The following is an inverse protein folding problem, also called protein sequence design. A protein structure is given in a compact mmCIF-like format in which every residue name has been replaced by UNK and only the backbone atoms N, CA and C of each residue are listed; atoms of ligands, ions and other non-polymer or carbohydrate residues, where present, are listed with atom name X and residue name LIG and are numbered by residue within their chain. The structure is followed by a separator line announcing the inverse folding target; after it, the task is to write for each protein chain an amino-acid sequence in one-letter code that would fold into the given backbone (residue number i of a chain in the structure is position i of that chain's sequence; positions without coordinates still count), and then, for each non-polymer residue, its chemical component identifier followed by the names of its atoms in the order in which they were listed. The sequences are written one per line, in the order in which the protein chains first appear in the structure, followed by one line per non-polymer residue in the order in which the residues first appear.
data_IF_210566055896
#
_entry.id   IF_210566055896
#
_cell.length_a   1.000
_cell.length_b   1.000
_cell.length_c   1.000
_cell.angle_alpha   90.00
_cell.angle_beta   90.00
_cell.angle_gamma   90.00
#
_symmetry.space_group_name_H-M   'P 1'
#
loop_
_entity.id
_entity.type
_entity.pdbx_description
1 polymer ?
#
# COMPACT_ATOMS: atom_id res chain seq x y z
N UNK A 1 -6.28 41.01 13.70
CA UNK A 1 -6.90 41.09 15.21
C UNK A 1 -6.54 39.78 15.57
N UNK A 2 -5.52 40.06 16.80
CA UNK A 2 -5.15 39.18 17.63
C UNK A 2 -5.57 37.57 17.40
N UNK A 3 -4.91 36.87 17.40
CA UNK A 3 -5.30 35.43 17.35
C UNK A 3 -5.23 34.83 18.71
N UNK A 4 -5.82 35.46 19.76
CA UNK A 4 -6.14 35.13 21.46
C UNK A 4 -6.12 33.38 21.93
N UNK A 5 -4.98 32.66 22.47
CA UNK A 5 -5.75 31.49 22.99
C UNK A 5 -7.15 31.78 24.06
N UNK A 6 -7.74 30.72 23.39
CA UNK A 6 -9.47 31.30 23.48
C UNK A 6 -9.32 30.10 24.90
N UNK A 7 -8.29 29.54 25.38
CA UNK A 7 -8.05 28.36 26.42
C UNK A 7 -7.19 27.43 26.53
N UNK A 8 -6.39 27.21 27.98
CA UNK A 8 -5.85 25.98 27.62
C UNK A 8 -6.25 25.30 28.96
N UNK A 9 -6.53 23.77 28.25
CA UNK A 9 -7.29 23.12 29.51
C UNK A 9 -5.65 22.04 29.37
N UNK A 10 -5.46 21.42 30.84
CA UNK A 10 -4.47 20.32 31.01
C UNK A 10 -5.62 19.01 31.18
N UNK A 11 -5.98 17.92 30.58
CA UNK A 11 -6.28 16.79 30.58
C UNK A 11 -5.56 15.81 31.00
N UNK A 12 -5.64 15.44 31.76
CA UNK A 12 -4.72 13.87 32.19
C UNK A 12 -5.07 12.84 31.61
N UNK A 13 -4.14 12.66 30.68
CA UNK A 13 -4.23 11.21 30.24
C UNK A 13 -3.83 9.84 30.77
N UNK A 14 -4.89 9.04 31.14
CA UNK A 14 -4.17 7.45 31.74
C UNK A 14 -3.11 6.74 30.97
N UNK A 15 -2.29 6.23 31.24
CA UNK A 15 -1.61 5.83 30.42
C UNK A 15 -1.63 4.75 29.30
N UNK A 16 -3.01 4.61 29.32
CA UNK A 16 -3.00 3.19 28.47
C UNK A 16 -4.51 4.06 27.77
N UNK A 17 -4.56 5.19 27.76
CA UNK A 17 -6.19 6.06 27.04
C UNK A 17 -5.85 6.64 25.59
N UNK A 18 -6.30 6.36 24.61
CA UNK A 18 -6.25 7.26 23.17
C UNK A 18 -7.44 8.04 23.69
N UNK A 19 -6.69 9.46 23.18
CA UNK A 19 -7.83 10.56 23.19
C UNK A 19 -8.05 11.25 22.06
N UNK A 20 -9.72 11.15 21.66
CA UNK A 20 -10.20 11.74 20.59
C UNK A 20 -11.09 13.05 21.16
N UNK A 21 -10.57 14.24 20.44
CA UNK A 21 -11.18 15.37 20.87
C UNK A 21 -11.53 15.54 19.39
N UNK A 22 -12.69 15.95 19.06
CA UNK A 22 -13.88 16.42 17.85
C UNK A 22 -13.78 17.99 18.08
N UNK A 23 -12.99 19.04 17.93
CA UNK A 23 -13.21 20.50 17.86
C UNK A 23 -14.64 20.59 16.71
N UNK A 24 -16.22 20.92 16.71
CA UNK A 24 -16.96 20.83 15.44
C UNK A 24 -17.18 22.34 16.04
N UNK A 25 -16.73 23.37 14.90
CA UNK A 25 -16.79 24.64 14.72
C UNK A 25 -17.47 24.74 13.36
N UNK A 26 -18.99 24.53 13.42
CA UNK A 26 -19.65 24.94 11.69
C UNK A 26 -19.44 26.24 11.57
N UNK A 27 -18.73 26.91 11.67
CA UNK A 27 -18.74 28.40 11.21
C UNK A 27 -17.26 28.58 10.40
N UNK A 28 -16.49 27.79 9.57
CA UNK A 28 -15.62 27.88 8.93
C UNK A 28 -15.54 27.06 7.61
N UNK A 29 -16.65 26.47 7.47
CA UNK A 29 -17.22 26.01 5.85
C UNK A 29 -18.52 25.93 5.72
N UNK A 30 -19.08 27.11 5.25
CA UNK A 30 -20.39 26.79 4.76
C UNK A 30 -20.33 25.82 3.46
N UNK A 31 -20.60 24.62 3.44
CA UNK A 31 -21.25 23.59 2.44
C UNK A 31 -20.12 22.35 2.13
N UNK A 32 -19.09 21.80 2.98
CA UNK A 32 -18.49 21.04 3.38
C UNK A 32 -19.08 20.41 3.86
N UNK A 33 -19.07 18.52 3.98
CA UNK A 33 -20.27 17.74 4.57
C UNK A 33 -19.23 16.55 5.02
N UNK A 34 -17.81 16.66 4.38
CA UNK A 34 -17.18 15.85 4.92
C UNK A 34 -15.63 16.33 4.47
N UNK A 35 -14.76 16.24 5.45
CA UNK A 35 -13.36 16.65 5.21
C UNK A 35 -12.47 16.20 6.16
N UNK A 36 -12.13 14.80 5.77
CA UNK A 36 -11.09 14.03 6.93
C UNK A 36 -9.56 14.65 6.27
N UNK A 37 -9.41 15.74 7.15
CA UNK A 37 -7.60 16.41 7.07
C UNK A 37 -7.51 17.14 8.24
N UNK A 38 -6.01 15.90 8.74
CA UNK A 38 -6.21 16.41 9.92
C UNK A 38 -4.69 17.65 9.89
N UNK A 39 -4.50 18.54 11.06
CA UNK A 39 -4.23 19.52 11.49
C UNK A 39 -2.68 19.38 12.17
N UNK A 40 -1.42 19.70 11.08
CA UNK A 40 0.03 19.30 11.70
C UNK A 40 0.33 19.26 13.55
N UNK A 41 0.58 18.28 13.99
CA UNK A 41 0.85 18.00 15.22
C UNK A 41 2.24 18.44 15.38
N UNK A 42 3.27 19.31 15.91
CA UNK A 42 4.71 19.42 15.77
C UNK A 42 5.00 18.59 17.37
N UNK A 43 5.20 17.18 17.65
CA UNK A 43 5.48 16.98 18.81
C UNK A 43 7.35 16.53 18.73
N UNK A 44 8.04 16.97 19.56
CA UNK A 44 9.41 16.90 20.21
C UNK A 44 9.50 15.60 21.05
N UNK A 45 10.52 14.79 20.15
CA UNK A 45 11.35 13.82 20.93
C UNK A 45 10.39 12.79 21.41
N UNK A 46 11.00 11.43 21.70
CA UNK A 46 11.11 10.48 20.55
C UNK A 46 10.39 9.13 20.82
N UNK A 47 9.44 8.29 20.47
CA UNK A 47 8.63 7.44 20.71
C UNK A 47 9.30 6.07 20.15
N UNK A 48 10.52 6.18 20.78
CA UNK A 48 11.64 4.87 20.38
C UNK A 48 11.42 4.02 21.51
N UNK A 49 10.74 3.93 22.24
CA UNK A 49 10.80 2.98 23.53
C UNK A 49 9.54 1.91 24.19
N UNK A 50 8.70 2.28 23.49
CA UNK A 50 6.77 1.46 24.02
C UNK A 50 6.34 0.48 23.44
N UNK A 51 7.46 -0.11 22.35
CA UNK A 51 6.63 -1.11 21.25
C UNK A 51 7.40 -2.59 21.86
N UNK A 52 8.55 -2.61 22.67
CA UNK A 52 8.77 -3.75 23.26
C UNK A 52 8.21 -4.19 24.73
N UNK A 53 6.96 -4.62 24.30
CA UNK A 53 6.21 -5.63 25.71
C UNK A 53 4.76 -6.21 25.31
N UNK A 54 4.48 -6.95 25.67
CA UNK A 54 3.14 -7.76 24.64
C UNK A 54 3.19 -7.91 23.45
N UNK A 55 3.41 -9.31 23.10
CA UNK A 55 2.81 -10.48 23.86
C UNK A 55 3.49 -11.61 23.34
N UNK A 56 4.05 -12.50 25.05
CA UNK A 56 4.69 -13.63 24.67
C UNK A 56 3.94 -14.23 25.44
N UNK A 57 2.61 -14.70 25.31
CA UNK A 57 1.29 -15.92 25.05
C UNK A 57 1.13 -16.12 24.07
N UNK A 58 1.32 -16.43 22.82
CA UNK A 58 -0.05 -17.14 22.11
C UNK A 58 0.86 -18.69 21.23
N UNK A 59 2.21 -18.78 21.60
CA UNK A 59 2.74 -19.81 20.52
C UNK A 59 3.20 -21.35 20.91
N UNK A 60 2.66 -21.63 22.46
CA UNK A 60 2.74 -23.01 22.79
C UNK A 60 1.95 -24.25 22.75
N UNK A 61 1.00 -23.87 21.67
CA UNK A 61 -0.02 -25.13 21.28
C UNK A 61 0.05 -25.18 19.78
N UNK A 62 0.86 -24.58 18.73
CA UNK A 62 0.45 -25.15 17.65
C UNK A 62 1.29 -26.62 17.26
N UNK A 63 0.50 -27.31 16.35
CA UNK A 63 1.58 -28.64 16.18
C UNK A 63 2.64 -28.17 15.14
N UNK A 64 4.15 -28.89 15.16
CA UNK A 64 5.35 -28.61 14.81
C UNK A 64 4.80 -28.17 13.26
N UNK A 65 4.92 -27.00 12.47
CA UNK A 65 5.10 -26.56 11.38
C UNK A 65 6.11 -25.82 11.25
N UNK A 66 7.02 -26.73 11.45
CA UNK A 66 8.74 -26.43 11.42
C UNK A 66 9.00 -25.83 10.07
N UNK A 67 9.57 -24.96 9.33
CA UNK A 67 10.15 -24.24 8.32
C UNK A 67 9.46 -23.46 6.92
N UNK A 68 8.47 -22.53 7.38
CA UNK A 68 7.81 -21.73 6.43
C UNK A 68 7.69 -20.15 7.18
N UNK A 69 8.76 -19.37 7.30
CA UNK A 69 8.76 -17.70 7.71
C UNK A 69 10.01 -17.36 7.55
N UNK A 70 10.71 -16.43 6.51
CA UNK A 70 12.41 -16.02 6.33
C UNK A 70 12.49 -14.80 7.61
N UNK A 71 11.88 -14.93 8.60
CA UNK A 71 11.53 -13.14 9.19
C UNK A 71 12.49 -13.00 10.54
N UNK A 72 12.87 -14.68 10.37
CA UNK A 72 13.33 -14.22 11.79
C UNK A 72 15.20 -13.85 12.16
N UNK A 73 15.83 -12.85 10.82
CA UNK A 73 16.90 -12.22 11.07
C UNK A 73 17.22 -11.16 10.30
N UNK A 74 15.53 -10.22 10.32
CA UNK A 74 15.85 -8.91 8.98
C UNK A 74 16.68 -7.68 9.52
N UNK A 75 17.87 -7.48 8.76
CA UNK A 75 18.41 -6.30 8.57
C UNK A 75 17.52 -5.80 8.10
N UNK A 76 17.15 -3.72 8.53
CA UNK A 76 16.27 -2.97 8.27
C UNK A 76 17.41 -1.75 8.32
N UNK A 77 16.84 -1.54 6.74
CA UNK A 77 17.58 -0.27 6.06
C UNK A 77 16.59 0.78 6.09
N UNK A 78 16.56 1.89 6.40
CA UNK A 78 15.93 2.97 6.76
C UNK A 78 15.84 4.14 5.80
N UNK A 79 15.04 4.80 5.02
CA UNK A 79 14.82 5.76 4.00
C UNK A 79 13.71 6.35 4.56
N UNK A 80 14.38 8.19 4.04
CA UNK A 80 13.47 8.92 4.37
C UNK A 80 13.67 10.23 2.96
N UNK A 81 12.54 10.63 2.48
CA UNK A 81 13.12 11.63 1.46
C UNK A 81 13.34 12.86 2.12
N UNK A 82 12.97 13.48 3.26
CA UNK A 82 12.97 14.79 4.10
C UNK A 82 14.33 15.15 4.25
N UNK A 83 14.84 13.70 4.97
CA UNK A 83 16.24 14.21 6.30
C UNK A 83 17.35 12.69 5.32
N UNK A 84 16.86 12.44 4.82
CA UNK A 84 18.07 11.18 4.46
C UNK A 84 18.58 11.53 3.29
N UNK A 85 20.36 10.99 3.43
CA UNK A 85 20.73 11.52 2.50
C UNK A 85 22.01 10.00 2.04
N UNK A 86 21.59 10.03 0.72
CA UNK A 86 22.60 8.66 -0.49
C UNK A 86 24.11 8.46 -0.42
N UNK A 87 24.82 9.60 -0.37
CA UNK A 87 26.47 9.50 0.02
C UNK A 87 27.21 9.58 0.61
N UNK A 88 26.33 9.96 2.05
CA UNK A 88 26.89 10.03 2.94
C UNK A 88 26.19 8.73 4.49
N UNK A 89 24.73 8.90 4.31
CA UNK A 89 24.43 8.02 5.04
C UNK A 89 24.50 6.99 4.91
N UNK A 90 24.40 5.46 6.10
CA UNK A 90 25.14 4.31 5.93
C UNK A 90 23.21 3.51 5.86
N UNK A 91 21.90 4.35 6.34
CA UNK A 91 20.54 3.44 6.09
C UNK A 91 20.34 3.31 7.60
N UNK A 92 20.94 3.23 8.31
CA UNK A 92 20.45 3.70 9.82
C UNK A 92 19.54 4.43 10.44
N UNK A 93 18.47 3.68 11.36
CA UNK A 93 17.30 5.18 11.82
C UNK A 93 17.89 5.92 11.73
N UNK A 94 19.15 6.77 12.11
CA UNK A 94 19.74 7.97 12.61
C UNK A 94 19.89 8.59 11.19
N UNK A 95 20.67 7.83 10.11
CA UNK A 95 21.09 8.49 8.79
C UNK A 95 20.43 7.14 8.36
N UNK A 96 19.02 7.61 7.84
CA UNK A 96 18.68 7.26 6.71
C UNK A 96 19.04 7.58 5.56
N UNK A 97 18.76 6.51 4.11
CA UNK A 97 18.91 6.82 2.73
C UNK A 97 17.80 7.92 2.33
N UNK A 98 18.02 8.19 1.26
CA UNK A 98 17.20 9.25 0.76
C UNK A 98 16.38 8.86 -0.03
N UNK A 99 16.99 7.72 -0.61
CA UNK A 99 16.30 7.46 -1.35
C UNK A 99 15.79 5.79 -1.73
N UNK A 100 14.44 4.98 -2.07
CA UNK A 100 14.50 3.73 -2.55
C UNK A 100 15.61 2.90 -2.50
N UNK A 101 15.71 4.21 -4.07
CA UNK A 101 16.99 3.16 -5.05
C UNK A 101 18.13 2.81 -4.21
N UNK A 102 18.60 3.71 -3.79
CA UNK A 102 20.01 3.52 -3.01
C UNK A 102 19.78 2.59 -1.56
N UNK A 103 18.58 2.58 -1.06
CA UNK A 103 18.38 1.45 -0.50
C UNK A 103 18.36 0.09 -0.46
N UNK A 104 17.88 -0.18 -2.28
CA UNK A 104 17.94 -1.38 -2.69
C UNK A 104 19.28 -1.51 -3.65
N UNK A 105 20.24 -0.86 -3.22
CA UNK A 105 21.73 -1.24 -3.99
C UNK A 105 22.22 -2.14 -3.11
N UNK A 106 21.53 -1.84 -2.18
CA UNK A 106 22.39 -2.18 -0.21
C UNK A 106 21.30 -3.56 0.22
N UNK A 107 19.95 -3.69 0.00
CA UNK A 107 19.50 -4.66 0.81
C UNK A 107 20.16 -5.80 0.05
N UNK A 108 20.03 -6.80 0.56
CA UNK A 108 20.17 -7.77 0.26
C UNK A 108 18.93 -8.84 0.66
N UNK A 109 18.42 -10.33 0.29
CA UNK A 109 17.74 -11.25 0.09
C UNK A 109 16.92 -11.14 1.49
N UNK A 110 16.11 -11.13 1.81
CA UNK A 110 15.40 -11.48 3.08
C UNK A 110 15.75 -10.23 4.62
N UNK A 111 15.76 -8.95 3.90
CA UNK A 111 15.85 -7.75 3.77
C UNK A 111 15.19 -6.66 4.18
N UNK A 112 14.19 -5.77 4.87
CA UNK A 112 13.16 -4.65 4.89
C UNK A 112 13.88 -3.62 4.80
N UNK A 113 13.32 -2.84 3.69
CA UNK A 113 13.74 -1.40 3.42
C UNK A 113 12.45 -0.98 4.13
N UNK A 114 12.25 -0.32 5.28
CA UNK A 114 11.33 1.03 5.70
C UNK A 114 11.75 2.25 5.23
N UNK A 115 10.46 2.71 4.74
CA UNK A 115 10.17 3.82 4.29
C UNK A 115 9.23 4.85 5.35
N UNK A 116 10.09 5.63 5.97
CA UNK A 116 9.77 6.83 7.15
C UNK A 116 8.60 7.75 5.93
N UNK A 117 7.40 8.29 7.26
CA UNK A 117 7.04 8.94 6.53
C UNK A 117 7.10 10.23 5.65
N UNK A 118 6.50 10.27 3.99
CA UNK A 118 6.86 11.41 3.45
C UNK A 118 6.09 11.17 2.21
N UNK A 119 6.90 11.66 1.05
CA UNK A 119 6.30 11.99 -0.19
C UNK A 119 7.28 11.16 -0.92
N UNK A 120 7.77 10.06 -1.89
CA UNK A 120 8.31 9.60 -2.75
C UNK A 120 8.20 9.64 -3.88
N UNK A 121 9.34 11.19 -4.72
CA UNK A 121 8.81 10.97 -6.29
C UNK A 121 10.05 11.65 -6.92
N UNK A 122 9.63 11.97 -8.07
CA UNK A 122 10.91 12.37 -8.86
C UNK A 122 11.22 13.85 -7.96
N UNK A 123 10.80 14.36 -7.84
CA UNK A 123 11.24 15.62 -6.70
C UNK A 123 11.71 15.64 -5.42
N UNK A 124 11.62 14.27 -5.12
CA UNK A 124 12.49 13.79 -3.92
C UNK A 124 13.84 13.00 -4.32
N UNK A 125 13.94 12.62 -5.64
CA UNK A 125 15.05 12.09 -6.16
C UNK A 125 14.52 10.72 -6.80
N UNK A 126 13.54 10.00 -6.68
CA UNK A 126 13.01 8.64 -6.76
C UNK A 126 13.62 8.89 -8.19
N UNK A 127 13.46 8.02 -9.08
CA UNK A 127 13.43 7.46 -10.25
C UNK A 127 12.55 6.16 -11.16
N UNK A 128 11.61 6.50 -11.47
CA UNK A 128 10.38 5.40 -11.33
C UNK A 128 10.91 4.90 -12.98
N UNK A 129 10.70 3.23 -12.84
CA UNK A 129 9.73 2.71 -12.13
C UNK A 129 10.47 2.36 -10.65
N UNK A 130 10.29 2.02 -9.18
CA UNK A 130 10.68 1.66 -8.03
C UNK A 130 10.38 0.02 -8.25
N UNK A 131 11.54 -0.49 -8.10
CA UNK A 131 11.72 -1.97 -8.92
C UNK A 131 11.65 -3.11 -7.09
N UNK A 132 10.75 -3.65 -7.03
CA UNK A 132 11.02 -5.13 -6.24
C UNK A 132 12.00 -5.94 -6.49
N UNK A 133 13.12 -6.15 -5.20
CA UNK A 133 13.71 -7.02 -6.01
C UNK A 133 13.70 -8.13 -4.80
N UNK A 134 14.20 -9.12 -5.66
CA UNK A 134 13.80 -10.63 -5.12
C UNK A 134 14.09 -10.57 -3.56
N UNK A 135 12.74 -11.09 -3.00
CA UNK A 135 12.68 -11.69 -1.77
C UNK A 135 13.67 -10.43 -0.62
N UNK A 136 13.09 -9.22 -1.51
CA UNK A 136 12.81 -8.21 0.01
C UNK A 136 11.65 -7.42 0.17
N UNK A 137 11.59 -7.11 1.10
CA UNK A 137 10.56 -6.16 1.23
C UNK A 137 10.75 -4.69 1.69
N UNK A 138 9.91 -4.11 1.16
CA UNK A 138 9.69 -2.34 0.66
C UNK A 138 8.59 -2.45 1.95
N UNK A 139 8.87 -1.76 2.92
CA UNK A 139 7.39 -0.91 4.11
C UNK A 139 7.38 0.22 4.68
N UNK A 140 6.25 0.57 4.50
CA UNK A 140 5.98 2.40 5.08
C UNK A 140 5.80 2.26 6.41
N UNK A 141 5.92 2.83 7.02
CA UNK A 141 5.85 3.02 8.46
C UNK A 141 3.82 2.64 9.03
N UNK A 142 3.22 3.62 7.44
CA UNK A 142 1.73 3.10 7.98
C UNK A 142 1.43 3.69 6.28
N UNK A 143 0.79 3.23 5.91
CA UNK A 143 0.25 3.56 4.44
C UNK A 143 -0.66 4.58 4.06
N UNK A 144 -1.24 5.61 5.29
CA UNK A 144 -1.57 6.76 5.49
C UNK A 144 -0.49 7.73 5.14
N UNK A 145 0.45 7.58 5.46
CA UNK A 145 1.74 8.36 6.26
C UNK A 145 2.79 8.61 4.63
N UNK A 146 3.03 7.52 4.26
CA UNK A 146 4.35 7.58 3.18
C UNK A 146 3.67 7.00 1.79
N UNK A 147 3.93 7.91 1.05
CA UNK A 147 3.27 8.00 -0.52
C UNK A 147 4.65 8.01 -1.75
N UNK A 148 4.13 6.88 -2.40
CA UNK A 148 4.78 6.59 -3.46
C UNK A 148 4.35 7.36 -4.80
N UNK A 149 4.51 8.34 -5.04
CA UNK A 149 4.03 9.31 -6.09
C UNK A 149 4.82 9.05 -7.54
N UNK A 150 4.50 7.83 -8.37
CA UNK A 150 5.80 7.75 -8.98
C UNK A 150 5.09 7.72 -10.87
N UNK A 151 5.49 7.01 -11.88
CA UNK A 151 5.37 6.92 -13.10
C UNK A 151 6.26 7.79 -13.75
N UNK A 152 6.33 7.64 -15.17
CA UNK A 152 6.60 9.18 -16.26
C UNK A 152 5.89 9.60 -16.56
N UNK A 153 6.11 10.41 -17.27
CA UNK A 153 5.32 11.15 -18.79
C UNK A 153 5.74 10.87 -19.69
N UNK A 154 7.07 10.23 -20.04
CA UNK A 154 7.68 9.82 -21.39
C UNK A 154 7.32 8.85 -21.59
N UNK A 155 6.93 7.83 -21.35
CA UNK A 155 6.03 6.57 -21.45
C UNK A 155 4.19 6.86 -21.52
N UNK A 156 3.45 6.52 -22.47
CA UNK A 156 2.47 6.41 -22.89
C UNK A 156 1.61 5.62 -21.31
N UNK A 157 0.32 5.72 -21.27
CA UNK A 157 -0.42 5.56 -20.19
C UNK A 157 -0.19 3.98 -19.89
N UNK A 158 -0.55 3.47 -21.05
CA UNK A 158 -0.47 2.02 -20.91
C UNK A 158 1.02 1.41 -20.63
N UNK A 159 1.93 2.07 -20.91
CA UNK A 159 3.42 1.64 -20.43
C UNK A 159 4.38 2.19 -19.24
N UNK A 160 2.94 3.66 -18.44
CA UNK A 160 4.15 3.97 -17.51
C UNK A 160 3.74 3.51 -16.04
N UNK A 161 4.61 2.75 -15.15
CA UNK A 161 3.98 2.35 -13.85
C UNK A 161 5.35 2.72 -12.34
N UNK A 162 4.64 2.87 -11.46
CA UNK A 162 4.94 3.48 -10.42
C UNK A 162 5.97 2.44 -9.79
N UNK A 163 5.72 1.23 -9.62
CA UNK A 163 6.15 -0.26 -9.13
C UNK A 163 6.35 -1.12 -9.90
N UNK A 164 7.39 -1.81 -9.95
CA UNK A 164 7.75 -3.05 -10.57
C UNK A 164 8.48 -4.33 -9.65
N UNK A 165 8.28 -5.32 -10.68
CA UNK A 165 9.42 -6.10 -9.73
C UNK A 165 10.41 -7.57 -10.18
N UNK A 166 10.89 -7.85 -9.77
CA UNK A 166 11.49 -9.23 -9.83
C UNK A 166 10.65 -10.34 -9.26
N UNK A 167 10.65 -11.59 -8.99
CA UNK A 167 9.76 -12.75 -8.78
C UNK A 167 9.67 -12.82 -7.16
N UNK A 168 9.19 -12.54 -6.32
CA UNK A 168 9.12 -12.75 -5.16
C UNK A 168 9.28 -11.09 -3.67
N UNK A 169 9.48 -10.52 -4.64
CA UNK A 169 9.24 -8.73 -4.56
C UNK A 169 8.00 -8.84 -3.52
N UNK A 170 8.65 -8.11 -2.55
CA UNK A 170 7.38 -7.85 -1.55
C UNK A 170 7.14 -6.10 -1.19
N UNK A 171 5.72 -5.71 -0.81
CA UNK A 171 5.78 -4.78 -0.60
C UNK A 171 4.54 -3.93 0.38
N UNK A 172 4.92 -3.40 1.39
CA UNK A 172 3.55 -3.55 2.43
C UNK A 172 3.40 -1.84 2.96
N UNK A 173 2.60 -1.87 3.28
CA UNK A 173 2.20 -0.20 4.35
C UNK A 173 2.42 1.19 3.71
N UNK A 174 2.36 1.11 2.09
CA UNK A 174 2.53 2.35 1.44
C UNK A 174 0.77 2.80 0.83
N UNK A 175 0.88 3.98 0.56
CA UNK A 175 -0.23 4.98 -0.60
C UNK A 175 0.70 4.77 -2.18
N UNK A 176 0.23 4.30 -3.14
CA UNK A 176 0.61 4.44 -4.58
C UNK A 176 -0.30 5.05 -5.20
N UNK A 177 0.36 6.06 -5.74
CA UNK A 177 -0.28 7.15 -6.68
C UNK A 177 0.65 7.20 -8.38
N UNK A 178 0.18 7.13 -9.56
CA UNK A 178 0.55 7.06 -10.83
C UNK A 178 -0.30 7.76 -11.71
N UNK A 179 -0.68 9.03 -11.71
CA UNK A 179 -1.43 9.78 -12.89
C UNK A 179 -0.63 10.24 -14.18
N UNK A 180 0.22 9.06 -14.46
CA UNK A 180 0.39 9.08 -15.78
C UNK A 180 0.31 7.64 -16.09
N UNK A 181 -0.27 6.38 -15.43
CA UNK A 181 -0.52 5.62 -15.78
C UNK A 181 -0.83 3.98 -14.38
N UNK A 182 0.21 2.98 -14.38
CA UNK A 182 -0.66 1.91 -13.45
C UNK A 182 0.26 2.32 -12.23
N UNK A 183 -0.31 2.16 -10.81
CA UNK A 183 0.75 1.66 -9.47
C UNK A 183 1.51 1.00 -9.74
N UNK A 184 1.27 -0.37 -9.71
CA UNK A 184 2.06 -1.46 -9.95
C UNK A 184 1.59 -2.52 -11.36
N UNK A 185 2.79 -2.64 -11.94
CA UNK A 185 3.10 -3.13 -13.02
C UNK A 185 3.54 -4.70 -12.91
N UNK A 186 3.45 -6.20 -12.67
CA UNK A 186 4.34 -7.06 -12.38
C UNK A 186 3.72 -8.30 -13.26
N UNK A 187 4.77 -8.97 -13.71
CA UNK A 187 4.70 -10.23 -14.51
C UNK A 187 5.45 -11.38 -14.06
N UNK A 188 5.77 -11.25 -13.24
CA UNK A 188 6.39 -11.90 -11.97
C UNK A 188 5.34 -12.22 -10.88
N UNK A 189 5.85 -13.27 -9.81
CA UNK A 189 4.95 -13.22 -8.65
C UNK A 189 5.70 -12.27 -7.66
N UNK A 190 4.76 -11.61 -6.74
CA UNK A 190 4.75 -10.26 -6.22
C UNK A 190 3.75 -10.39 -4.80
N UNK A 191 3.83 -10.12 -3.67
CA UNK A 191 2.87 -9.80 -2.44
C UNK A 191 3.38 -8.38 -2.28
N UNK A 192 1.74 -8.13 -2.11
CA UNK A 192 1.05 -6.85 -1.98
C UNK A 192 0.38 -6.87 -0.43
N UNK A 193 0.42 -5.81 0.31
CA UNK A 193 -0.52 -6.17 1.70
C UNK A 193 -0.64 -4.29 2.35
N UNK A 194 -1.71 -4.53 2.64
CA UNK A 194 -2.21 -3.27 3.46
C UNK A 194 -1.72 -1.82 2.90
N UNK A 195 -1.53 -1.86 1.28
CA UNK A 195 -1.02 -0.79 0.52
C UNK A 195 -2.63 -0.37 -0.03
N UNK A 196 -2.35 1.38 -0.29
CA UNK A 196 -3.32 2.23 -1.05
C UNK A 196 -2.86 2.22 -2.49
N UNK A 197 -3.68 1.94 -3.22
CA UNK A 197 -3.72 2.53 -4.74
C UNK A 197 -5.23 3.40 -5.25
N UNK A 198 -4.15 4.41 -5.43
CA UNK A 198 -5.12 5.81 -5.53
C UNK A 198 -4.91 6.90 -6.32
N UNK A 199 -5.92 6.75 -7.25
CA UNK A 199 -6.26 7.86 -8.93
C UNK A 199 -5.15 7.61 -9.57
N UNK A 200 -4.51 6.23 -10.19
CA UNK A 200 -3.96 5.68 -11.19
C UNK A 200 -4.79 6.11 -12.11
N UNK A 201 -3.70 7.06 -13.28
CA UNK A 201 -4.31 6.81 -14.91
C UNK A 201 -4.84 5.47 -15.51
N UNK A 202 -3.61 4.66 -14.92
CA UNK A 202 -4.64 3.47 -15.35
C UNK A 202 -4.80 2.34 -14.34
N UNK A 203 -4.64 1.39 -14.25
CA UNK A 203 -5.02 0.45 -13.27
C UNK A 203 -4.26 1.01 -11.96
N UNK A 204 -4.52 0.72 -10.60
CA UNK A 204 -4.20 0.24 -9.35
C UNK A 204 -2.87 -1.19 -9.40
N UNK A 205 -3.08 -1.94 -9.85
CA UNK A 205 -2.28 -3.06 -9.69
C UNK A 205 -2.75 -3.79 -11.26
N UNK A 206 -1.87 -4.09 -12.06
CA UNK A 206 -2.11 -4.84 -13.25
C UNK A 206 -0.61 -5.53 -13.50
N UNK A 207 -1.72 -6.84 -13.34
CA UNK A 207 -0.72 -8.24 -13.32
C UNK A 207 -0.98 -8.71 -14.70
N UNK A 208 -0.08 -8.84 -15.46
CA UNK A 208 -0.02 -10.07 -16.26
C UNK A 208 0.39 -11.36 -16.64
N UNK A 209 1.62 -11.88 -15.38
CA UNK A 209 2.08 -13.16 -15.05
C UNK A 209 2.27 -13.34 -13.53
N UNK A 210 2.33 -14.36 -12.89
CA UNK A 210 3.23 -15.00 -11.87
C UNK A 210 1.62 -15.01 -10.73
N UNK A 211 2.38 -15.69 -9.55
CA UNK A 211 1.42 -15.67 -8.41
C UNK A 211 1.36 -14.38 -7.62
N UNK A 212 0.34 -13.86 -7.37
CA UNK A 212 0.24 -12.74 -6.39
C UNK A 212 -0.38 -12.67 -5.40
N UNK A 213 -0.33 -12.68 -4.04
CA UNK A 213 -1.12 -12.89 -2.84
C UNK A 213 -1.41 -10.59 -2.63
N UNK A 214 -2.90 -10.33 -3.04
CA UNK A 214 -2.94 -9.12 -2.75
C UNK A 214 -3.79 -8.86 -0.82
N UNK A 215 -3.87 -8.57 -0.12
CA UNK A 215 -4.34 -8.34 1.08
C UNK A 215 -4.52 -7.32 1.83
N UNK A 216 -5.70 -6.59 2.43
CA UNK A 216 -5.89 -5.59 3.18
C UNK A 216 -5.44 -4.47 2.52
N UNK A 217 -5.56 -4.47 0.79
CA UNK A 217 -5.52 -3.27 0.28
C UNK A 217 -6.47 -2.47 -0.17
N UNK A 218 -6.36 -1.14 -0.48
CA UNK A 218 -7.37 0.06 -0.91
C UNK A 218 -7.09 0.07 -1.81
N UNK A 219 -7.84 -0.17 -3.20
CA UNK A 219 -7.86 0.02 -4.47
C UNK A 219 -9.15 1.21 -5.05
N UNK A 220 -8.97 2.55 -5.16
CA UNK A 220 -10.16 3.72 -5.50
C UNK A 220 -9.75 4.51 -6.41
N UNK A 221 -10.58 5.17 -6.91
CA UNK A 221 -10.36 6.24 -7.80
C UNK A 221 -9.30 6.13 -9.41
N UNK A 222 -9.23 4.85 -9.43
CA UNK A 222 -8.14 4.13 -10.59
C UNK A 222 -8.94 3.89 -11.81
N UNK A 223 -8.18 4.31 -13.38
CA UNK A 223 -9.53 3.63 -14.35
C UNK A 223 -9.77 2.02 -14.36
N UNK A 224 -8.77 1.00 -13.29
CA UNK A 224 -9.03 -0.12 -13.44
C UNK A 224 -8.69 -0.81 -11.89
N UNK A 225 -9.08 -1.00 -10.80
CA UNK A 225 -8.79 -1.26 -9.51
C UNK A 225 -7.71 -2.16 -9.97
N UNK A 226 -8.12 -3.60 -10.06
CA UNK A 226 -6.99 -4.92 -10.37
C UNK A 226 -7.40 -5.20 -12.14
N UNK A 227 -6.08 -5.44 -12.70
CA UNK A 227 -6.21 -6.37 -14.28
C UNK A 227 -5.34 -7.32 -13.79
N UNK A 228 -6.07 -8.83 -14.21
CA UNK A 228 -5.64 -9.80 -14.43
C UNK A 228 -5.25 -10.48 -15.47
N UNK A 229 -4.16 -10.27 -16.40
CA UNK A 229 -3.93 -11.24 -17.80
C UNK A 229 -3.69 -12.13 -17.20
N UNK A 230 -3.89 -13.30 -18.70
CA UNK A 230 -4.31 -14.82 -19.29
C UNK A 230 -3.48 -15.38 -18.16
N UNK A 231 -1.80 -14.81 -18.27
CA UNK A 231 -1.28 -15.99 -17.55
C UNK A 231 -0.58 -15.45 -15.65
N UNK A 232 -1.58 -14.72 -15.39
CA UNK A 232 -1.83 -14.56 -13.84
C UNK A 232 -2.72 -15.18 -12.88
N UNK A 233 -1.89 -15.67 -12.12
CA UNK A 233 -2.77 -16.41 -11.10
C UNK A 233 -3.18 -15.36 -9.50
N UNK A 234 -3.48 -14.53 -9.42
CA UNK A 234 -3.58 -14.24 -8.20
C UNK A 234 -4.68 -14.55 -7.00
N UNK A 235 -4.17 -14.56 -5.91
CA UNK A 235 -5.10 -14.49 -4.39
C UNK A 235 -5.48 -13.40 -3.70
N UNK A 236 -6.21 -12.72 -3.93
CA UNK A 236 -7.18 -11.54 -3.46
C UNK A 236 -8.21 -12.37 -2.53
N UNK A 237 -7.98 -13.36 -1.57
CA UNK A 237 -8.48 -13.52 -0.50
C UNK A 237 -9.52 -15.36 -0.73
N UNK A 238 -9.07 -15.97 0.16
CA UNK A 238 -9.92 -17.72 0.05
C UNK A 238 -8.99 -18.64 -1.16
N UNK A 239 -8.12 -18.15 -1.37
CA UNK A 239 -7.42 -18.76 -2.86
C UNK A 239 -6.50 -20.02 -1.91
N UNK A 240 -5.57 -20.01 -3.61
CA UNK A 240 -4.69 -21.39 -3.00
C UNK A 240 -3.43 -20.99 -2.17
N UNK A 241 -3.25 -19.52 -2.05
CA UNK A 241 -2.56 -18.55 -1.41
C UNK A 241 -2.43 -18.64 0.03
N UNK A 242 -3.44 -18.83 0.50
CA UNK A 242 -3.72 -18.50 1.71
C UNK A 242 -3.74 -16.77 1.96
N UNK A 243 -4.33 -16.02 0.66
CA UNK A 243 -4.42 -14.91 1.12
C UNK A 243 -6.06 -14.80 2.15
N UNK A 244 -5.82 -13.37 2.95
CA UNK A 244 -6.68 -13.13 3.55
C UNK A 244 -8.41 -12.54 3.57
N UNK A 245 -7.96 -11.96 1.87
CA UNK A 245 -8.77 -10.87 0.97
C UNK A 245 -8.54 -9.77 2.40
N UNK A 246 -10.02 -9.05 2.55
CA UNK A 246 -10.09 -7.82 3.30
C UNK A 246 -9.58 -6.76 2.13
N UNK A 247 -9.68 -6.55 1.08
CA UNK A 247 -9.15 -5.91 -0.49
C UNK A 247 -10.70 -4.68 -0.10
N UNK A 248 -10.56 -3.61 -0.60
CA UNK A 248 -11.32 -2.78 -0.74
C UNK A 248 -11.21 -2.05 -2.06
N UNK A 249 -12.06 -2.73 -3.21
CA UNK A 249 -12.07 -2.30 -4.03
C UNK A 249 -13.08 -1.33 -4.75
N UNK A 250 -13.52 -0.13 -4.89
CA UNK A 250 -14.15 0.70 -5.14
C UNK A 250 -14.27 2.04 -6.30
N UNK A 251 -14.98 2.44 -6.44
CA UNK A 251 -14.95 3.26 -6.99
C UNK A 251 -13.75 3.94 -8.43
N UNK A 252 -13.38 2.64 -9.33
CA UNK A 252 -12.60 2.42 -10.22
C UNK A 252 -13.69 2.80 -11.09
N UNK A 253 -13.04 3.69 -12.04
CA UNK A 253 -13.89 4.27 -13.44
C UNK A 253 -14.46 3.62 -14.48
N UNK A 254 -13.76 2.62 -14.91
CA UNK A 254 -14.28 1.40 -15.46
C UNK A 254 -14.90 -0.03 -14.99
N UNK A 255 -13.74 -0.49 -13.95
CA UNK A 255 -14.18 -1.72 -13.17
C UNK A 255 -13.36 -2.19 -12.00
N UNK A 256 -13.65 -2.53 -11.33
CA UNK A 256 -12.96 -2.87 -9.66
C UNK A 256 -11.82 -3.72 -9.54
N UNK A 257 -11.98 -5.12 -10.81
CA UNK A 257 -11.53 -6.18 -11.11
C UNK A 257 -11.64 -6.37 -12.18
N UNK A 258 -10.82 -6.50 -13.41
CA UNK A 258 -11.06 -7.60 -14.70
C UNK A 258 -9.99 -8.79 -14.76
N UNK A 259 -10.65 -8.98 -15.80
CA UNK A 259 -10.24 -10.67 -15.33
C UNK A 259 -10.40 -10.72 -17.19
N UNK A 260 -8.75 -10.98 -18.06
CA UNK A 260 -8.49 -10.14 -19.24
C UNK A 260 -9.36 -12.00 -19.82
N UNK A 261 -8.99 -13.32 -19.55
CA UNK A 261 -9.09 -14.58 -19.77
C UNK A 261 -9.10 -15.70 -18.39
N UNK A 262 -9.72 -16.57 -18.48
CA UNK A 262 -10.16 -17.84 -17.45
C UNK A 262 -8.28 -18.42 -16.31
N UNK A 263 -8.43 -17.58 -15.38
CA UNK A 263 -7.14 -18.02 -14.09
C UNK A 263 -8.00 -18.04 -13.30
N UNK A 264 -7.03 -18.80 -12.57
CA UNK A 264 -7.51 -19.34 -11.20
C UNK A 264 -7.32 -18.01 -10.13
N UNK A 265 -8.53 -17.62 -9.41
CA UNK A 265 -8.49 -16.05 -8.28
C UNK A 265 -9.35 -17.03 -6.96
N UNK A 266 -8.64 -16.39 -6.13
CA UNK A 266 -9.29 -15.96 -5.00
C UNK A 266 -10.25 -14.71 -4.69
N UNK A 267 -11.01 -14.58 -4.38
CA UNK A 267 -11.71 -13.48 -4.43
C UNK A 267 -12.84 -13.26 -2.95
N UNK A 268 -12.38 -14.33 -2.38
CA UNK A 268 -13.52 -14.09 -0.64
C UNK A 268 -13.18 -12.52 0.31
N UNK A 269 -13.77 -12.07 0.80
CA UNK A 269 -13.95 -11.13 2.07
C UNK A 269 -13.32 -10.13 1.38
N UNK A 270 -13.93 -9.72 0.34
CA UNK A 270 -13.40 -8.25 -0.27
C UNK A 270 -14.69 -7.60 -0.09
N UNK A 271 -14.61 -6.13 0.02
CA UNK A 271 -15.09 -5.21 -0.59
C UNK A 271 -15.63 -4.21 -1.69
N UNK A 272 -16.62 -4.35 -2.58
CA UNK A 272 -17.11 -3.66 -3.32
C UNK A 272 -18.07 -2.48 -3.82
N UNK A 273 -18.15 -2.03 -4.39
CA UNK A 273 -19.25 -0.39 -4.93
C UNK A 273 -20.35 -1.36 -3.94
N UNK A 274 -20.90 -2.21 -4.31
CA UNK A 274 -22.11 -2.81 -3.60
C UNK A 274 -21.69 -4.41 -2.72
N UNK A 275 -22.99 -4.23 -1.59
CA UNK A 275 -22.88 -5.41 -0.84
C UNK A 275 -22.61 -6.99 -1.96
N UNK A 276 -23.39 -6.53 -3.03
CA UNK A 276 -23.59 -7.85 -3.85
C UNK A 276 -22.78 -7.41 -6.04
N UNK A 277 -21.43 -8.03 -5.77
CA UNK A 277 -20.71 -7.60 -6.60
C UNK A 277 -21.36 -7.44 -7.85
N UNK A 278 -21.73 -6.53 -8.95
CA UNK A 278 -22.20 -6.53 -10.21
C UNK A 278 -21.31 -7.02 -11.22
N UNK A 279 -21.73 -8.09 -12.44
CA UNK A 279 -20.66 -8.65 -13.23
C UNK A 279 -21.07 -8.02 -14.46
N UNK A 280 -19.97 -8.01 -15.22
CA UNK A 280 -20.32 -7.29 -16.60
C UNK A 280 -18.84 -8.32 -17.50
N UNK A 281 -19.52 -8.47 -18.86
CA UNK A 281 -18.61 -8.97 -20.44
C UNK A 281 -17.51 -7.82 -20.15
N UNK A 282 -17.94 -6.57 -19.98
CA UNK A 282 -16.92 -5.11 -20.50
C UNK A 282 -16.71 -4.39 -19.25
N UNK A 283 -15.01 -4.00 -19.00
CA UNK A 283 -14.91 -3.38 -17.97
C UNK A 283 -15.10 -1.82 -18.31
N UNK A 284 -16.18 -1.69 -18.36
CA UNK A 284 -17.03 0.03 -18.26
C UNK A 284 -17.83 0.34 -17.54
N UNK A 285 -18.71 1.75 -17.35
CA UNK A 285 -19.17 1.93 -16.35
C UNK A 285 -19.43 1.97 -14.71
N UNK A 286 -18.42 1.52 -14.03
CA UNK A 286 -18.15 1.47 -13.06
C UNK A 286 -18.34 -0.08 -12.08
N UNK A 287 -18.44 -1.42 -13.49
CA UNK A 287 -18.71 -2.23 -12.81
C UNK A 287 -17.61 -2.54 -12.00
N UNK A 288 -18.61 -3.85 -10.67
CA UNK A 288 -17.65 -4.20 -9.52
C UNK A 288 -16.51 -5.60 -10.16
N UNK A 289 -16.99 -6.57 -10.99
CA UNK A 289 -16.13 -7.69 -11.84
C UNK A 289 -16.68 -7.34 -13.39
N UNK A 290 -15.21 -7.28 -14.06
CA UNK A 290 -15.51 -8.19 -15.66
C UNK A 290 -14.88 -8.83 -16.27
N UNK A 291 -15.53 -9.88 -16.53
CA UNK A 291 -14.30 -10.29 -17.93
C UNK A 291 -14.81 -10.80 -19.04
N UNK A 292 -14.65 -10.82 -20.19
CA UNK A 292 -15.01 -11.22 -21.25
C UNK A 292 -15.57 -12.16 -21.84
N UNK A 293 -14.53 -13.36 -21.14
CA UNK A 293 -15.23 -14.98 -21.00
C UNK A 293 -16.21 -14.71 -20.57
N UNK A 294 -16.99 -14.07 -19.77
CA UNK A 294 -18.15 -14.55 -18.78
C UNK A 294 -18.19 -15.52 -17.31
N UNK A 295 -16.96 -15.82 -17.46
CA UNK A 295 -16.76 -16.92 -16.59
C UNK A 295 -16.47 -16.19 -15.26
N UNK A 296 -17.54 -16.32 -14.27
CA UNK A 296 -17.49 -15.92 -12.97
C UNK A 296 -16.89 -16.87 -11.70
N UNK A 297 -16.02 -16.55 -10.68
CA UNK A 297 -15.85 -17.26 -10.41
C UNK A 297 -16.13 -17.41 -9.15
N UNK A 298 -17.47 -18.45 -8.28
CA UNK A 298 -17.89 -18.68 -7.36
C UNK A 298 -17.00 -19.24 -6.21
N UNK A 299 -16.25 -18.32 -5.63
CA UNK A 299 -15.79 -19.36 -4.56
C UNK A 299 -15.42 -18.10 -3.48
#
# INVERSE_FOLDING_TARGET
ADGGVVGTRTVPVPANGKFVGLLTGASLFPGVTELEGFVKITASQPMAAAALRIEGRLFSTLPAVHDILPWRNSHIIYVSPIIGQDSVYDGSFLRPFKTIRKAQTVADRGWTIYLLPGLYSEDSGEDFPIYLKYCVLIRGADARSVFILGGSTSSGPAESCAVTGENRGLIADVTIMNPHGHGIYADTTIGVNDCRFLHCAGTGIKLIGGRTVITDCTLTGNTIGVFVGAEADPDLGGGLYYGTGGNVLMGNHHCDLFIEDKCTIGLRFNRWDSAFPSWGTVCEGGVDIASPTGVFYDH
#
